data_IF_182257660707
#
_entry.id   IF_182257660707
#
_cell.length_a   1.000
_cell.length_b   1.000
_cell.length_c   1.000
_cell.angle_alpha   90.00
_cell.angle_beta   90.00
_cell.angle_gamma   90.00
#
_symmetry.space_group_name_H-M   'P 1'
#
loop_
_entity.id
_entity.type
_entity.pdbx_description
1 polymer ?
#
# COMPACT_ATOMS: atom_id res chain seq x y z
N UNK A 1 -16.26 -25.46 -6.79
CA UNK A 1 -15.39 -26.10 -7.94
C UNK A 1 -16.02 -24.94 -8.95
N UNK A 2 -16.76 -25.36 -10.10
CA UNK A 2 -17.30 -24.37 -10.97
C UNK A 2 -17.97 -23.19 -10.85
N UNK A 3 -18.27 -22.63 -9.63
CA UNK A 3 -18.96 -21.17 -9.20
C UNK A 3 -17.82 -20.07 -8.72
N UNK A 4 -16.33 -20.92 -8.50
CA UNK A 4 -15.28 -19.59 -8.29
C UNK A 4 -14.81 -19.66 -9.42
N UNK A 5 -14.70 -20.85 -10.64
CA UNK A 5 -14.01 -20.60 -12.19
C UNK A 5 -14.87 -20.01 -12.69
N UNK A 6 -16.00 -19.53 -12.66
CA UNK A 6 -17.23 -18.74 -13.64
C UNK A 6 -16.97 -17.85 -12.86
N UNK A 7 -16.22 -17.16 -11.80
CA UNK A 7 -16.36 -15.88 -11.17
C UNK A 7 -15.66 -15.27 -11.81
N UNK A 8 -14.38 -15.86 -12.25
CA UNK A 8 -12.77 -15.37 -12.66
C UNK A 8 -12.46 -14.91 -13.86
N UNK A 9 -14.03 -16.19 -14.66
CA UNK A 9 -13.78 -15.91 -16.35
C UNK A 9 -14.99 -15.21 -16.54
N UNK A 10 -15.79 -14.78 -15.95
CA UNK A 10 -17.37 -13.59 -16.41
C UNK A 10 -17.05 -12.11 -15.93
N UNK A 11 -15.99 -11.71 -15.51
CA UNK A 11 -15.30 -10.46 -15.57
C UNK A 11 -15.35 -9.60 -16.17
N UNK A 12 -15.97 -9.88 -17.39
CA UNK A 12 -15.64 -8.73 -18.76
C UNK A 12 -16.70 -8.85 -19.56
N UNK A 13 -17.86 -8.32 -18.82
CA UNK A 13 -19.18 -7.70 -19.78
C UNK A 13 -20.17 -6.66 -18.88
N UNK A 14 -20.17 -5.96 -19.27
CA UNK A 14 -21.06 -4.98 -18.83
C UNK A 14 -22.31 -5.37 -20.33
N UNK A 15 -23.36 -5.71 -19.59
CA UNK A 15 -24.67 -5.45 -20.20
C UNK A 15 -25.13 -5.03 -19.36
N UNK A 16 -27.02 -4.32 -19.70
CA UNK A 16 -28.00 -3.24 -19.36
C UNK A 16 -29.12 -4.05 -19.31
N UNK A 17 -29.48 -4.85 -18.35
CA UNK A 17 -30.54 -5.39 -17.95
C UNK A 17 -31.64 -5.70 -17.60
N UNK A 18 -32.93 -4.81 -17.76
CA UNK A 18 -34.03 -4.53 -16.98
C UNK A 18 -34.57 -6.09 -16.76
N UNK A 19 -35.08 -5.93 -15.19
CA UNK A 19 -35.85 -6.96 -14.74
C UNK A 19 -37.44 -6.99 -14.89
N UNK A 20 -38.36 -7.91 -14.93
CA UNK A 20 -39.51 -7.81 -15.13
C UNK A 20 -40.31 -8.85 -13.79
N UNK A 21 -40.74 -8.15 -12.65
CA UNK A 21 -41.11 -9.22 -11.87
C UNK A 21 -42.44 -10.01 -12.14
N UNK A 22 -42.64 -10.65 -11.26
CA UNK A 22 -44.17 -11.80 -10.98
C UNK A 22 -44.75 -11.15 -9.84
N UNK A 23 -45.73 -11.14 -10.21
CA UNK A 23 -46.98 -10.60 -9.57
C UNK A 23 -47.69 -11.65 -8.18
N UNK A 24 -47.76 -11.15 -7.51
CA UNK A 24 -48.49 -11.50 -6.03
C UNK A 24 -49.47 -10.86 -5.38
N UNK A 25 -51.06 -10.55 -5.69
CA UNK A 25 -51.97 -9.84 -4.80
C UNK A 25 -51.70 -9.23 -3.37
N UNK A 26 -52.59 -8.09 -3.83
CA UNK A 26 -52.88 -7.14 -2.80
C UNK A 26 -53.84 -7.06 -1.52
N UNK A 27 -53.13 -6.63 -0.51
CA UNK A 27 -54.40 -6.27 0.63
C UNK A 27 -54.60 -4.37 0.13
N UNK A 28 -56.04 -3.98 0.84
CA UNK A 28 -56.79 -2.94 0.90
C UNK A 28 -55.63 -1.77 1.45
N UNK A 29 -56.08 -0.51 1.17
CA UNK A 29 -55.37 1.24 1.86
C UNK A 29 -55.97 1.30 2.87
N UNK A 30 -55.09 2.15 4.20
CA UNK A 30 -55.01 2.45 5.37
C UNK A 30 -54.64 3.76 4.38
N UNK A 31 -55.67 5.22 5.01
CA UNK A 31 -56.12 7.03 4.88
C UNK A 31 -54.73 7.58 4.42
N UNK A 32 -54.78 8.91 3.78
CA UNK A 32 -53.60 9.38 3.44
C UNK A 32 -53.24 10.35 4.51
N UNK A 33 -51.77 9.87 4.85
CA UNK A 33 -51.18 10.70 5.64
C UNK A 33 -50.97 11.98 4.99
N UNK A 34 -50.31 12.78 5.86
CA UNK A 34 -50.18 14.59 5.04
C UNK A 34 -49.01 14.51 4.27
N UNK A 35 -48.65 15.49 3.59
CA UNK A 35 -47.26 16.06 2.77
C UNK A 35 -46.22 16.09 3.94
N UNK A 36 -45.07 15.86 3.90
CA UNK A 36 -43.90 16.62 4.89
C UNK A 36 -43.35 17.61 4.83
N UNK A 37 -43.29 18.03 5.88
CA UNK A 37 -42.93 19.67 6.11
C UNK A 37 -41.76 20.09 4.97
N UNK A 38 -41.55 21.34 4.65
CA UNK A 38 -40.48 21.86 3.47
C UNK A 38 -39.08 21.32 4.42
N UNK A 39 -37.87 21.21 4.02
CA UNK A 39 -37.10 21.79 4.91
C UNK A 39 -36.96 23.28 5.26
N UNK A 40 -35.93 22.89 6.30
CA UNK A 40 -35.28 24.73 7.06
C UNK A 40 -35.00 25.34 5.98
N UNK A 41 -34.75 26.36 6.04
CA UNK A 41 -33.93 27.38 5.38
C UNK A 41 -32.82 27.28 5.60
N UNK A 42 -31.84 27.40 5.07
CA UNK A 42 -30.06 27.29 5.21
C UNK A 42 -29.82 28.54 6.06
N UNK A 43 -29.08 27.90 7.20
CA UNK A 43 -28.46 29.21 7.83
C UNK A 43 -27.59 30.21 7.34
N UNK A 44 -27.68 31.54 7.69
CA UNK A 44 -27.16 32.89 7.88
C UNK A 44 -25.65 32.50 7.57
N UNK A 45 -25.06 33.55 6.24
CA UNK A 45 -23.66 33.39 6.71
C UNK A 45 -22.92 34.18 7.66
N UNK A 46 -21.61 33.25 8.42
CA UNK A 46 -21.04 33.79 8.88
C UNK A 46 -20.55 35.42 8.95
N UNK A 47 -20.59 36.46 10.18
CA UNK A 47 -20.40 37.49 9.83
C UNK A 47 -18.72 37.46 9.75
N UNK A 48 -17.99 38.00 8.73
CA UNK A 48 -16.72 38.48 8.35
C UNK A 48 -15.75 39.27 9.04
N UNK A 49 -16.51 39.90 10.28
CA UNK A 49 -16.26 40.80 10.93
C UNK A 49 -14.93 40.61 11.98
N UNK A 50 -15.06 39.05 12.25
CA UNK A 50 -14.26 38.36 13.44
C UNK A 50 -12.81 37.62 13.27
N UNK A 51 -13.05 37.02 12.05
CA UNK A 51 -12.12 36.31 11.05
C UNK A 51 -10.56 37.14 10.91
N UNK A 52 -10.37 38.36 10.93
CA UNK A 52 -9.51 39.69 10.83
C UNK A 52 -8.16 39.38 12.04
N UNK A 53 -8.38 38.89 13.30
CA UNK A 53 -7.19 38.94 13.97
C UNK A 53 -6.99 37.72 14.61
N UNK A 54 -6.60 36.40 14.08
CA UNK A 54 -6.16 35.18 13.72
C UNK A 54 -5.06 34.84 13.30
N UNK A 55 -4.77 35.96 12.24
CA UNK A 55 -4.11 35.41 11.09
C UNK A 55 -3.20 36.00 10.64
N UNK A 56 -2.44 36.17 11.56
CA UNK A 56 -0.86 37.07 11.66
C UNK A 56 0.07 36.24 11.68
N UNK A 57 0.28 35.12 12.09
CA UNK A 57 1.66 34.22 12.19
C UNK A 57 2.21 33.34 11.97
N UNK A 58 1.58 32.44 10.62
CA UNK A 58 1.65 31.48 10.29
C UNK A 58 1.75 31.24 8.53
N UNK A 59 2.41 32.55 8.00
CA UNK A 59 2.06 32.61 6.74
C UNK A 59 3.77 33.13 5.78
N UNK A 60 4.37 33.98 6.68
CA UNK A 60 5.74 34.24 6.62
C UNK A 60 6.92 34.01 6.13
N UNK A 61 7.11 32.74 5.90
CA UNK A 61 8.36 31.92 5.45
C UNK A 61 8.38 31.36 3.95
N UNK A 62 7.13 30.93 3.55
CA UNK A 62 7.03 30.40 2.53
C UNK A 62 7.51 31.47 1.51
N UNK A 63 5.91 32.81 1.52
CA UNK A 63 5.94 34.16 0.35
C UNK A 63 7.43 34.55 0.65
N UNK A 64 8.40 34.38 1.68
CA UNK A 64 9.29 35.27 1.27
C UNK A 64 10.78 34.40 0.58
N UNK A 65 10.60 32.99 0.31
CA UNK A 65 11.50 31.95 -0.05
C UNK A 65 10.76 32.47 -1.71
N UNK A 66 9.64 32.53 -2.22
CA UNK A 66 9.06 32.40 -3.67
C UNK A 66 10.05 33.82 -4.10
N UNK A 67 9.48 34.64 -3.35
CA UNK A 67 10.07 36.04 -3.65
C UNK A 67 11.76 36.18 -4.14
N UNK A 68 12.16 35.73 -2.85
CA UNK A 68 13.74 35.33 -3.06
C UNK A 68 14.48 34.75 -4.54
N UNK A 69 13.64 33.23 -4.61
CA UNK A 69 13.87 32.55 -6.01
C UNK A 69 13.67 33.58 -7.18
N UNK A 70 12.12 34.11 -7.00
CA UNK A 70 11.47 35.08 -8.63
C UNK A 70 12.98 36.40 -8.51
N UNK A 71 13.98 37.19 -7.42
CA UNK A 71 14.41 37.68 -7.55
C UNK A 71 15.98 37.06 -7.97
N UNK A 72 16.39 36.33 -8.18
CA UNK A 72 17.63 35.37 -8.84
C UNK A 72 17.87 35.93 -10.22
N UNK A 73 16.27 35.47 -10.78
CA UNK A 73 16.53 36.31 -12.23
C UNK A 73 17.13 34.51 -12.85
N UNK A 74 17.56 34.92 -14.42
CA UNK A 74 18.26 33.70 -14.79
C UNK A 74 19.66 33.45 -14.35
N UNK A 75 20.39 34.34 -14.08
CA UNK A 75 21.53 34.17 -13.67
C UNK A 75 21.63 33.95 -12.35
N UNK A 76 21.16 34.51 -11.23
CA UNK A 76 21.18 33.88 -9.99
C UNK A 76 21.33 32.08 -9.48
N UNK A 77 20.41 31.78 -10.45
CA UNK A 77 19.57 30.27 -10.12
C UNK A 77 21.45 29.33 -10.44
N UNK A 78 21.74 29.75 -11.34
CA UNK A 78 23.37 28.60 -11.72
C UNK A 78 24.44 29.23 -11.26
N UNK A 79 24.64 30.44 -10.10
CA UNK A 79 26.05 30.97 -9.44
C UNK A 79 26.09 30.23 -8.56
N UNK A 80 25.41 29.29 -8.19
CA UNK A 80 25.59 28.41 -7.08
C UNK A 80 25.79 26.67 -7.27
N UNK A 81 25.34 26.24 -9.09
CA UNK A 81 25.85 25.03 -8.66
C UNK A 81 26.97 25.21 -9.46
N UNK A 82 27.78 23.66 -8.78
CA UNK A 82 29.22 23.41 -9.94
C UNK A 82 28.49 23.05 -11.16
N UNK A 83 29.73 23.78 -12.50
CA UNK A 83 29.67 23.46 -13.79
C UNK A 83 29.84 22.02 -13.97
N UNK A 84 28.96 20.98 -14.47
CA UNK A 84 28.83 19.71 -14.18
C UNK A 84 29.93 19.88 -16.29
N UNK A 85 31.44 19.34 -15.53
CA UNK A 85 31.52 19.09 -16.93
C UNK A 85 31.33 17.82 -17.19
N UNK A 86 30.44 18.20 -18.85
CA UNK A 86 30.06 16.63 -19.45
C UNK A 86 31.43 16.24 -19.43
N UNK A 87 31.81 14.82 -19.09
CA UNK A 87 32.67 13.57 -19.52
C UNK A 87 32.26 13.29 -21.21
N UNK A 88 33.48 12.94 -21.90
CA UNK A 88 33.02 12.95 -22.93
C UNK A 88 32.05 11.49 -23.31
N UNK A 89 31.34 12.49 -24.54
CA UNK A 89 30.63 11.12 -24.90
C UNK A 89 31.21 9.92 -25.93
N UNK A 90 30.92 8.83 -25.80
CA UNK A 90 31.46 7.68 -26.49
C UNK A 90 31.45 8.00 -28.11
N UNK A 91 31.89 8.94 -28.66
CA UNK A 91 32.16 8.63 -29.85
C UNK A 91 32.91 7.68 -30.19
N UNK A 92 32.24 6.81 -31.23
CA UNK A 92 32.97 5.38 -32.20
C UNK A 92 34.57 4.97 -31.18
N UNK A 93 34.40 4.32 -30.90
CA UNK A 93 35.16 3.33 -30.42
C UNK A 93 34.78 1.65 -31.02
N UNK A 94 35.41 1.95 -32.28
CA UNK A 94 35.75 0.35 -32.69
C UNK A 94 36.24 -0.58 -32.02
N UNK A 95 35.36 -1.93 -32.23
CA UNK A 95 35.48 -2.86 -30.87
C UNK A 95 37.36 -3.47 -31.31
N UNK A 96 38.12 -3.55 -30.64
CA UNK A 96 38.82 -4.85 -30.82
C UNK A 96 38.75 -5.73 -30.87
N UNK A 97 39.72 -6.50 -31.88
CA UNK A 97 39.08 -8.29 -32.40
C UNK A 97 39.38 -9.34 -30.78
N UNK A 98 39.06 -10.44 -30.70
CA UNK A 98 39.04 -11.17 -29.41
C UNK A 98 40.37 -11.55 -28.97
N UNK A 99 41.17 -11.30 -28.97
CA UNK A 99 42.71 -11.74 -28.47
C UNK A 99 42.27 -12.85 -27.26
N UNK A 100 43.22 -14.49 -27.39
CA UNK A 100 42.96 -15.68 -26.59
C UNK A 100 42.96 -15.16 -24.99
N UNK A 101 42.28 -15.37 -24.18
CA UNK A 101 42.34 -15.30 -22.77
C UNK A 101 43.80 -15.52 -22.19
N UNK A 102 43.79 -14.99 -21.28
CA UNK A 102 45.49 -15.42 -20.61
C UNK A 102 44.36 -16.28 -19.06
N UNK A 103 45.49 -17.34 -18.20
CA UNK A 103 44.58 -17.95 -17.41
C UNK A 103 44.27 -17.05 -15.86
N UNK A 104 43.61 -17.27 -15.10
CA UNK A 104 43.22 -16.71 -14.28
C UNK A 104 44.10 -16.20 -13.05
N UNK A 105 44.41 -14.50 -12.99
CA UNK A 105 45.39 -14.17 -12.08
C UNK A 105 44.28 -14.07 -10.78
N UNK A 106 44.56 -14.88 -9.92
CA UNK A 106 44.53 -14.50 -8.46
C UNK A 106 44.23 -12.78 -7.89
N UNK A 107 43.06 -12.19 -8.20
CA UNK A 107 43.36 -10.65 -7.41
C UNK A 107 41.75 -9.95 -7.82
N UNK A 108 41.06 -10.62 -7.45
CA UNK A 108 39.73 -9.46 -7.51
C UNK A 108 39.54 -8.88 -6.51
N UNK A 109 40.36 -6.97 -6.85
CA UNK A 109 39.73 -6.29 -6.31
C UNK A 109 38.16 -6.18 -5.86
N UNK A 110 37.97 -6.38 -4.61
CA UNK A 110 36.64 -6.31 -3.88
C UNK A 110 35.87 -4.85 -4.14
N UNK A 111 35.12 -5.25 -5.09
CA UNK A 111 34.11 -3.48 -5.52
C UNK A 111 33.69 -3.14 -3.95
N UNK A 112 33.98 -2.28 -3.82
CA UNK A 112 33.85 -1.60 -2.41
C UNK A 112 32.03 -1.02 -2.51
N UNK A 113 31.62 -2.05 -1.34
CA UNK A 113 30.46 -1.74 -1.36
C UNK A 113 30.22 -0.10 -0.46
N UNK A 114 29.05 0.94 -1.42
CA UNK A 114 28.50 1.68 -0.71
C UNK A 114 28.12 1.25 0.32
N UNK A 115 28.94 2.10 1.70
CA UNK A 115 28.49 2.01 3.38
C UNK A 115 26.59 2.31 3.20
N UNK A 116 26.29 1.01 4.16
CA UNK A 116 24.91 0.72 4.18
C UNK A 116 24.35 1.78 5.02
N UNK A 117 23.88 2.67 5.15
CA UNK A 117 22.92 3.87 5.61
C UNK A 117 23.10 3.34 7.63
N UNK A 118 23.40 4.53 7.86
CA UNK A 118 23.40 4.02 9.62
C UNK A 118 22.08 3.52 9.99
N UNK A 119 21.50 1.95 10.17
CA UNK A 119 20.47 1.71 11.07
C UNK A 119 19.77 2.90 11.94
N UNK A 120 18.73 3.09 11.73
CA UNK A 120 17.92 3.86 12.86
C UNK A 120 17.57 2.74 14.06
N UNK A 121 17.49 3.58 15.26
CA UNK A 121 16.87 2.50 15.62
C UNK A 121 16.05 2.28 15.65
N UNK A 122 15.19 0.90 15.94
CA UNK A 122 14.06 -0.29 16.31
C UNK A 122 13.14 0.90 17.10
N UNK A 123 11.73 1.01 16.60
CA UNK A 123 10.95 1.63 17.43
C UNK A 123 9.75 0.89 17.09
N UNK A 124 9.34 0.95 18.27
CA UNK A 124 7.57 0.71 18.24
C UNK A 124 6.81 0.68 19.73
N UNK A 125 5.79 1.99 19.20
CA UNK A 125 5.15 2.44 19.97
C UNK A 125 3.89 3.04 19.61
N UNK A 126 2.66 3.37 19.72
CA UNK A 126 1.51 4.25 20.08
C UNK A 126 1.37 5.06 19.90
N UNK A 127 0.92 6.12 18.54
CA UNK A 127 0.98 7.63 18.17
C UNK A 127 -0.78 7.53 18.75
N UNK A 128 -1.25 8.18 19.16
CA UNK A 128 -2.24 8.29 19.21
C UNK A 128 -3.27 7.16 18.69
N UNK A 129 -3.75 7.30 17.62
CA UNK A 129 -4.35 5.89 17.54
C UNK A 129 -3.15 4.74 16.73
N UNK A 130 -2.28 5.28 16.13
CA UNK A 130 -1.37 4.75 15.04
C UNK A 130 -0.29 3.96 15.81
N UNK A 131 -0.21 2.40 15.87
CA UNK A 131 0.77 1.94 16.24
C UNK A 131 2.23 2.17 14.78
N UNK A 132 3.02 2.33 15.41
CA UNK A 132 4.61 2.66 15.01
C UNK A 132 5.53 1.83 15.37
N UNK A 133 5.64 0.68 14.42
CA UNK A 133 6.45 -0.14 13.85
C UNK A 133 7.51 0.10 12.72
N UNK A 134 9.09 0.33 13.46
CA UNK A 134 10.09 0.75 12.41
C UNK A 134 11.22 -0.13 12.92
N UNK A 135 12.08 0.14 11.79
CA UNK A 135 13.89 -0.40 11.53
C UNK A 135 13.74 -1.38 12.56
N UNK A 136 12.82 -2.43 12.66
CA UNK A 136 13.24 -3.60 12.80
C UNK A 136 14.43 -4.42 12.64
N UNK A 137 15.47 -5.15 12.18
CA UNK A 137 16.20 -5.73 11.04
C UNK A 137 16.69 -7.27 12.58
N UNK A 138 16.18 -8.39 11.69
CA UNK A 138 16.82 -9.85 12.32
C UNK A 138 15.59 -9.98 12.89
N UNK A 139 14.85 -9.56 13.51
CA UNK A 139 13.88 -9.66 15.04
C UNK A 139 12.75 -10.48 14.61
N UNK A 140 12.37 -11.68 14.65
CA UNK A 140 11.44 -12.81 14.38
C UNK A 140 10.48 -12.99 15.84
N UNK A 141 10.31 -12.40 17.00
CA UNK A 141 9.70 -12.66 18.31
C UNK A 141 8.93 -11.02 18.33
N UNK A 142 8.65 -10.21 17.39
CA UNK A 142 7.90 -8.96 17.56
C UNK A 142 6.57 -9.02 18.01
N UNK A 143 6.10 -9.23 19.03
CA UNK A 143 4.45 -8.95 19.43
C UNK A 143 4.01 -7.34 19.33
N UNK A 144 3.07 -7.59 19.04
CA UNK A 144 2.44 -6.40 18.92
C UNK A 144 0.69 -6.77 19.52
N UNK A 145 0.18 -5.58 20.46
CA UNK A 145 -1.08 -6.43 21.03
C UNK A 145 -1.96 -5.00 20.96
N UNK A 146 -2.84 -5.06 20.21
CA UNK A 146 -3.96 -4.11 19.84
C UNK A 146 -4.69 -4.33 20.70
N UNK A 147 -5.38 -3.17 21.56
CA UNK A 147 -6.02 -3.19 22.53
C UNK A 147 -7.51 -2.44 22.11
N UNK A 148 -7.59 -1.77 20.97
CA UNK A 148 -8.96 -1.27 20.14
C UNK A 148 -8.76 -1.70 18.91
N UNK A 149 -10.16 -1.67 18.16
CA UNK A 149 -10.51 -1.47 16.81
C UNK A 149 -10.04 -0.61 16.20
N UNK A 150 -10.07 0.62 16.84
CA UNK A 150 -9.98 2.24 16.31
C UNK A 150 -8.07 2.04 15.93
N UNK A 151 -7.23 1.41 16.25
CA UNK A 151 -5.88 1.63 16.63
C UNK A 151 -5.84 0.90 14.98
N UNK A 152 -4.59 1.66 14.33
CA UNK A 152 -4.43 1.33 12.95
C UNK A 152 -2.67 0.86 13.21
N UNK A 153 -2.34 -0.06 12.43
CA UNK A 153 -0.84 -0.46 12.79
C UNK A 153 0.02 -0.01 11.03
N UNK A 154 0.90 0.53 11.75
CA UNK A 154 2.22 0.94 10.22
C UNK A 154 3.30 0.33 10.56
N UNK A 155 3.70 -0.46 9.76
CA UNK A 155 4.77 -1.32 9.77
C UNK A 155 6.33 -0.81 8.78
N UNK A 156 7.01 0.39 9.03
CA UNK A 156 8.12 0.28 8.47
C UNK A 156 9.52 -0.17 8.28
N UNK A 157 10.28 0.41 6.93
CA UNK A 157 11.76 -0.50 6.97
C UNK A 157 12.02 -1.44 8.30
N UNK A 158 11.30 -2.73 7.84
CA UNK A 158 11.41 -4.19 8.86
C UNK A 158 12.06 -5.12 8.20
N UNK A 159 12.80 -5.28 8.16
CA UNK A 159 13.86 -6.20 7.41
C UNK A 159 14.19 -7.63 8.19
N UNK A 160 14.07 -8.78 7.61
CA UNK A 160 14.40 -10.28 8.04
C UNK A 160 13.53 -10.15 9.37
N UNK A 161 12.44 -10.03 9.39
CA UNK A 161 11.55 -9.69 10.51
C UNK A 161 10.52 -10.26 10.62
N UNK A 162 9.93 -10.97 11.85
CA UNK A 162 8.47 -11.32 12.07
C UNK A 162 7.62 -10.74 12.76
N UNK A 163 6.33 -10.45 12.67
CA UNK A 163 5.45 -9.70 13.64
C UNK A 163 4.22 -10.25 13.58
N UNK A 164 3.34 -10.52 15.28
CA UNK A 164 2.61 -11.40 15.88
C UNK A 164 1.57 -10.30 15.85
N UNK A 165 0.65 -9.77 15.24
CA UNK A 165 -0.12 -8.21 15.60
C UNK A 165 -1.64 -9.20 16.50
N UNK A 166 -1.34 -9.28 17.42
CA UNK A 166 -2.76 -9.86 18.47
C UNK A 166 -3.77 -8.98 18.49
N UNK A 167 -4.97 -9.17 18.44
CA UNK A 167 -6.56 -8.21 18.59
C UNK A 167 -6.69 -7.76 17.47
N UNK A 168 -8.16 -7.13 17.36
CA UNK A 168 -8.30 -6.54 16.05
C UNK A 168 -8.28 -5.41 15.84
N UNK A 169 -7.78 -4.80 14.75
CA UNK A 169 -7.52 -3.68 14.07
C UNK A 169 -8.42 -2.75 12.91
N UNK A 170 -8.06 -1.64 12.89
CA UNK A 170 -8.87 -1.18 12.19
C UNK A 170 -8.31 -1.22 10.62
N UNK A 171 -6.60 -1.35 10.92
CA UNK A 171 -6.37 -0.93 9.13
C UNK A 171 -5.05 -1.69 9.45
N UNK A 172 -3.67 -2.25 8.81
CA UNK A 172 -2.49 -2.69 8.59
C UNK A 172 -2.30 -2.10 7.48
N UNK A 173 -0.90 -1.27 7.58
CA UNK A 173 -0.03 -1.05 6.53
C UNK A 173 1.65 -1.42 6.46
N UNK A 174 1.88 -2.31 5.15
CA UNK A 174 3.38 -2.58 5.55
C UNK A 174 4.38 -1.90 4.63
N UNK A 175 4.86 -0.35 4.44
CA UNK A 175 5.88 0.13 3.68
C UNK A 175 7.11 -0.04 3.66
N UNK A 176 7.77 -0.12 2.59
CA UNK A 176 9.64 -0.37 2.65
C UNK A 176 10.40 -1.25 3.29
N UNK A 177 9.48 -2.37 3.40
CA UNK A 177 10.09 -3.96 4.42
C UNK A 177 10.28 -5.13 3.05
N UNK A 178 11.55 -5.71 3.94
CA UNK A 178 12.43 -7.06 3.14
C UNK A 178 12.21 -8.21 3.60
N UNK A 179 12.32 -9.28 3.15
CA UNK A 179 12.11 -10.59 3.57
C UNK A 179 11.63 -10.67 5.19
N UNK A 180 10.21 -9.79 5.21
CA UNK A 180 9.25 -9.63 6.09
C UNK A 180 8.02 -10.44 6.42
N UNK A 181 7.55 -11.14 7.73
CA UNK A 181 6.74 -11.93 7.79
C UNK A 181 5.42 -11.14 8.58
N UNK A 182 4.60 -11.20 8.62
CA UNK A 182 3.34 -10.61 9.29
C UNK A 182 2.17 -11.92 9.65
N UNK A 183 2.03 -11.46 10.83
CA UNK A 183 0.88 -12.67 11.46
C UNK A 183 -0.40 -11.72 12.06
N UNK A 184 -1.46 -11.54 11.66
CA UNK A 184 -2.47 -10.79 12.21
C UNK A 184 -3.63 -11.41 12.18
N UNK A 185 -4.14 -10.97 13.42
CA UNK A 185 -5.90 -11.72 13.67
C UNK A 185 -6.61 -11.14 12.56
N UNK A 186 -6.99 -10.33 12.84
CA UNK A 186 -8.29 -9.13 12.07
C UNK A 186 -8.09 -7.81 11.55
N UNK A 187 -8.49 -7.38 10.51
CA UNK A 187 -8.00 -6.19 9.86
C UNK A 187 -9.94 -5.78 9.70
N UNK A 188 -10.44 -4.55 10.31
CA UNK A 188 -11.41 -3.99 9.91
C UNK A 188 -11.76 -3.98 8.44
N UNK A 189 -10.62 -3.21 7.87
CA UNK A 189 -10.93 -2.43 6.81
C UNK A 189 -9.80 -3.18 5.59
N UNK A 190 -8.70 -2.71 5.94
CA UNK A 190 -7.61 -3.03 4.73
C UNK A 190 -6.23 -3.64 5.68
N UNK A 191 -5.55 -4.45 4.67
CA UNK A 191 -3.92 -4.64 5.00
C UNK A 191 -3.52 -4.21 3.35
N UNK A 192 -2.24 -3.22 3.93
CA UNK A 192 -1.19 -2.67 2.44
C UNK A 192 -0.55 -2.69 2.74
N UNK A 193 0.17 -3.20 1.54
CA UNK A 193 1.29 -3.57 1.52
C UNK A 193 2.12 -2.63 0.27
N UNK A 194 2.86 -2.33 0.31
CA UNK A 194 3.71 -1.05 -0.39
C UNK A 194 5.24 -1.21 -0.17
N UNK A 195 5.95 -1.28 -1.73
CA UNK A 195 7.12 -0.83 -1.94
C UNK A 195 8.06 -1.76 -0.79
N UNK A 196 7.55 -3.14 -1.19
CA UNK A 196 8.08 -4.17 -0.09
C UNK A 196 8.47 -5.19 -1.11
N UNK A 197 9.40 -6.07 -0.35
CA UNK A 197 10.01 -6.94 -1.26
C UNK A 197 10.30 -8.50 -0.39
N UNK A 198 9.61 -9.72 -1.31
CA UNK A 198 9.87 -11.09 0.33
C UNK A 198 8.50 -10.97 1.09
N UNK A 199 7.86 -10.97 0.86
CA UNK A 199 6.59 -10.50 1.65
C UNK A 199 5.97 -11.64 1.88
N UNK A 200 5.64 -12.27 3.56
CA UNK A 200 4.39 -13.11 3.86
C UNK A 200 3.80 -12.56 4.37
N UNK A 201 2.46 -12.96 4.50
CA UNK A 201 1.29 -12.31 5.34
C UNK A 201 0.08 -13.42 5.40
N UNK A 202 -0.10 -13.80 6.72
CA UNK A 202 -0.87 -14.99 7.37
C UNK A 202 -2.34 -13.86 7.61
N UNK A 203 -3.49 -14.54 7.62
CA UNK A 203 -4.80 -14.00 8.33
C UNK A 203 -5.36 -14.68 9.34
N UNK A 204 -5.23 -15.25 10.50
CA UNK A 204 -6.08 -16.27 10.84
C UNK A 204 -7.71 -15.29 11.35
N UNK A 205 -7.78 -14.54 10.91
CA UNK A 205 -9.77 -14.39 11.10
C UNK A 205 -9.55 -13.45 10.19
N UNK A 206 -10.79 -12.44 9.90
CA UNK A 206 -11.17 -11.80 8.64
C UNK A 206 -10.30 -10.28 8.04
N UNK A 207 -10.06 -10.74 7.19
CA UNK A 207 -9.43 -9.45 6.66
C UNK A 207 -10.11 -9.42 5.08
N UNK A 208 -10.40 -8.44 4.96
CA UNK A 208 -11.85 -7.93 3.53
C UNK A 208 -11.36 -7.56 2.17
N UNK A 209 -10.17 -6.82 2.53
CA UNK A 209 -9.31 -6.13 1.29
C UNK A 209 -7.99 -6.52 1.61
N UNK A 210 -7.01 -7.11 0.94
CA UNK A 210 -5.90 -6.62 0.52
C UNK A 210 -5.40 -5.81 -0.43
N UNK A 211 -4.22 -4.75 -0.37
CA UNK A 211 -3.87 -4.11 -1.48
C UNK A 211 -2.40 -4.22 -1.35
N UNK A 212 -1.67 -4.59 -2.59
CA UNK A 212 -0.58 -4.89 -3.04
C UNK A 212 0.11 -3.96 -4.27
N UNK A 213 1.41 -3.31 -3.76
CA UNK A 213 1.27 -1.89 -4.62
C UNK A 213 2.83 -1.62 -4.47
N UNK A 214 3.22 -1.87 -5.71
CA UNK A 214 5.13 -1.80 -5.90
C UNK A 214 5.85 -2.83 -5.36
N UNK A 215 5.18 -4.14 -5.48
CA UNK A 215 5.45 -5.10 -4.22
C UNK A 215 6.62 -6.55 -5.35
N UNK A 216 7.70 -6.90 -5.03
CA UNK A 216 7.78 -7.93 -5.21
C UNK A 216 8.07 -9.12 -4.50
N UNK A 217 7.30 -10.53 -5.20
CA UNK A 217 7.04 -11.46 -4.16
C UNK A 217 6.02 -11.01 -2.67
N UNK A 218 5.28 -10.98 -3.21
CA UNK A 218 4.55 -11.68 -1.60
C UNK A 218 3.39 -13.27 -2.01
N UNK A 219 3.20 -13.46 0.12
CA UNK A 219 2.39 -14.75 -0.96
C UNK A 219 1.94 -14.45 0.75
N UNK A 220 0.78 -14.34 0.27
CA UNK A 220 -0.43 -14.41 1.69
C UNK A 220 -1.28 -15.78 1.97
N UNK A 221 -1.52 -15.79 3.02
CA UNK A 221 -2.04 -16.91 3.72
C UNK A 221 -3.93 -17.07 4.13
N UNK A 222 -4.72 -16.68 3.60
CA UNK A 222 -6.06 -16.91 3.85
C UNK A 222 -6.33 -17.07 5.13
N UNK A 223 -7.33 -16.80 6.03
CA UNK A 223 -7.73 -17.80 7.13
C UNK A 223 -8.97 -18.17 6.01
N UNK A 224 -9.58 -18.97 6.69
CA UNK A 224 -11.26 -19.60 6.36
C UNK A 224 -12.36 -18.35 6.44
N UNK A 225 -12.01 -17.81 7.23
CA UNK A 225 -12.93 -16.48 7.97
C UNK A 225 -12.87 -15.42 6.63
N UNK A 226 -11.47 -15.21 6.47
CA UNK A 226 -11.13 -14.23 5.16
C UNK A 226 -12.06 -14.22 3.77
N UNK A 227 -11.61 -16.05 3.55
CA UNK A 227 -12.02 -16.36 2.18
C UNK A 227 -12.89 -15.72 1.50
N UNK A 228 -14.32 -15.85 2.45
CA UNK A 228 -15.45 -15.08 1.92
C UNK A 228 -15.68 -14.09 1.54
N UNK A 229 -15.17 -12.69 1.48
CA UNK A 229 -15.22 -11.74 1.49
C UNK A 229 -13.87 -10.70 0.59
N UNK A 230 -12.85 -11.75 1.00
CA UNK A 230 -11.48 -11.22 0.77
C UNK A 230 -11.32 -10.79 -1.03
N UNK A 231 -11.06 -9.82 -0.85
CA UNK A 231 -10.55 -8.86 -2.30
C UNK A 231 -9.43 -8.41 -2.11
N UNK A 232 -8.80 -8.73 -3.76
CA UNK A 232 -6.97 -8.49 -3.36
C UNK A 232 -6.84 -7.86 -4.52
N UNK A 233 -6.21 -6.43 -4.49
CA UNK A 233 -5.99 -5.40 -4.97
C UNK A 233 -4.86 -5.33 -5.05
N UNK A 234 -4.07 -5.40 -6.73
CA UNK A 234 -2.79 -5.40 -6.81
C UNK A 234 -2.37 -4.37 -7.92
N UNK A 235 -1.46 -3.63 -7.90
CA UNK A 235 -0.84 -2.61 -8.65
C UNK A 235 1.00 -2.62 -8.86
N UNK A 236 1.20 -2.63 -10.14
CA UNK A 236 2.68 -2.70 -10.30
C UNK A 236 3.62 -3.18 -9.34
N UNK A 237 2.47 -4.60 -9.35
CA UNK A 237 3.16 -5.63 -8.19
C UNK A 237 3.66 -6.95 -9.25
N UNK A 238 4.37 -7.84 -8.57
CA UNK A 238 5.21 -8.80 -9.30
C UNK A 238 5.00 -10.01 -8.59
N UNK A 239 4.99 -11.66 -9.26
CA UNK A 239 4.97 -12.91 -8.42
C UNK A 239 4.36 -12.43 -6.90
N UNK A 240 2.98 -12.57 -7.20
CA UNK A 240 1.74 -12.09 -5.70
C UNK A 240 0.98 -13.65 -5.84
N UNK A 241 1.48 -14.32 -4.75
CA UNK A 241 0.42 -15.69 -4.35
C UNK A 241 -0.34 -15.66 -3.44
N UNK A 242 -1.77 -16.25 -3.46
CA UNK A 242 -2.57 -16.71 -2.46
C UNK A 242 -2.75 -17.82 -2.25
N UNK A 243 -2.53 -18.46 -0.66
CA UNK A 243 -2.98 -19.68 -0.27
C UNK A 243 -4.36 -19.79 0.43
N UNK A 244 -4.89 -20.04 0.21
CA UNK A 244 -6.14 -19.96 1.13
C UNK A 244 -6.43 -22.10 1.32
N UNK A 245 -6.82 -22.47 1.85
CA UNK A 245 -7.28 -23.49 3.02
C UNK A 245 -8.21 -24.44 1.83
N UNK A 246 -7.92 -25.24 1.46
CA UNK A 246 -9.03 -26.32 1.20
C UNK A 246 -10.34 -26.44 1.63
N UNK A 247 -11.27 -26.17 0.70
CA UNK A 247 -12.53 -27.01 1.54
C UNK A 247 -12.87 -28.23 2.24
N UNK A 248 -12.04 -29.00 1.56
CA UNK A 248 -11.70 -30.03 1.65
C UNK A 248 -10.89 -30.98 2.85
N UNK A 249 -9.37 -30.26 3.15
CA UNK A 249 -8.74 -30.53 3.87
C UNK A 249 -8.20 -28.99 4.89
N UNK A 250 -8.89 -28.19 5.58
CA UNK A 250 -8.50 -27.10 6.23
C UNK A 250 -6.82 -27.00 6.85
N UNK A 251 -6.53 -28.51 7.11
CA UNK A 251 -5.09 -28.40 7.24
C UNK A 251 -3.81 -28.40 5.78
N UNK A 252 -4.41 -28.62 4.75
CA UNK A 252 -3.52 -28.23 3.15
C UNK A 252 -4.09 -26.87 2.89
N UNK A 253 -3.33 -26.43 2.09
CA UNK A 253 -3.40 -24.90 1.61
C UNK A 253 -3.13 -25.10 -0.31
N UNK A 254 -4.10 -24.50 -0.62
CA UNK A 254 -3.77 -24.29 -2.25
C UNK A 254 -3.48 -23.21 -2.34
N UNK A 255 -2.22 -23.04 -3.32
CA UNK A 255 -1.54 -21.51 -3.86
C UNK A 255 -2.20 -21.39 -5.01
N UNK A 256 -2.26 -20.06 -5.49
CA UNK A 256 -2.63 -19.49 -6.69
C UNK A 256 -2.33 -18.60 -6.89
N UNK A 257 -1.19 -18.72 -8.03
CA UNK A 257 -1.08 -16.90 -8.72
C UNK A 257 -1.79 -15.71 -8.94
N UNK A 258 -1.65 -14.50 -8.81
CA UNK A 258 -2.14 -13.34 -9.30
C UNK A 258 -2.20 -13.39 -10.52
N UNK A 259 -2.15 -12.74 -12.06
CA UNK A 259 -1.88 -12.38 -13.01
C UNK A 259 -1.58 -11.06 -12.63
N UNK A 260 -0.20 -10.68 -13.75
CA UNK A 260 -0.04 -9.51 -13.48
C UNK A 260 0.08 -8.80 -14.75
N UNK A 261 -0.51 -9.32 -15.86
CA UNK A 261 -0.20 -8.64 -16.87
C UNK A 261 -1.71 -8.64 -17.71
N UNK A 262 -1.85 -7.53 -18.11
CA UNK A 262 -3.46 -7.01 -18.72
C UNK A 262 -2.83 -6.73 -20.37
N UNK A 263 -4.15 -6.71 -21.18
CA UNK A 263 -4.26 -6.70 -22.70
C UNK A 263 -5.45 -5.27 -22.64
N UNK A 264 -5.00 -4.80 -23.20
CA UNK A 264 -6.38 -3.57 -23.45
C UNK A 264 -6.39 -3.11 -25.17
N UNK A 265 -7.74 -3.25 -25.20
CA UNK A 265 -8.06 -3.62 -27.05
C UNK A 265 -8.86 -2.12 -26.93
#
# INVERSE_FOLDING_TARGET
>A
MEKLIEKFESGATVENGKAAATAVAAPTPPAAAPPPPPPPPPPPPPNTAELQKQSATEGAGAGALFAEINSLGEGGVRSGLKKATRGPVNEEAVAPAPKPAPAPAAGAVAAQAKPAPAAKAPKMELQGKKWVVEFFEGNNEIILNVNSIKESVYIYRCNKSTIQIKGKCNSIAIDSCKKFNCVFESALSICEVVNSSDIQIQSTGASPAVTVDNCNTLTYYLSAEALADAQIITSKSAAVNLCAPKPDDPDDMFETPIPEQMVTK
#
